data_IF_659990825024
#
_entry.id   IF_659990825024
#
_cell.length_a   1.000
_cell.length_b   1.000
_cell.length_c   1.000
_cell.angle_alpha   90.00
_cell.angle_beta   90.00
_cell.angle_gamma   90.00
#
_symmetry.space_group_name_H-M   'P 1'
#
loop_
_entity.id
_entity.type
_entity.pdbx_description
1 polymer ?
#
# COMPACT_ATOMS: atom_id res chain seq x y z
N UNK A 1 -18.59 -26.45 0.32
CA UNK A 1 -16.89 -26.32 -0.05
C UNK A 1 -16.44 -25.40 -0.62
N UNK A 2 -16.04 -24.65 -0.39
CA UNK A 2 -15.75 -22.80 -1.14
C UNK A 2 -14.70 -22.30 -0.47
N UNK A 3 -14.01 -22.57 0.78
CA UNK A 3 -12.93 -21.70 0.92
C UNK A 3 -11.98 -21.59 0.87
N UNK A 4 -11.19 -22.37 0.15
CA UNK A 4 -9.72 -23.10 -0.20
C UNK A 4 -9.21 -22.19 -1.36
N UNK A 5 -10.25 -21.62 -2.39
CA UNK A 5 -10.19 -21.05 -3.32
C UNK A 5 -9.23 -19.07 -3.02
N UNK A 6 -10.62 -18.98 -2.38
CA UNK A 6 -10.41 -17.45 -2.01
C UNK A 6 -8.94 -16.85 -0.51
N UNK A 7 -9.09 -18.45 0.02
CA UNK A 7 -7.65 -18.06 0.54
C UNK A 7 -6.21 -18.59 -0.04
N UNK A 8 -6.43 -19.11 -1.05
CA UNK A 8 -5.46 -18.96 -1.99
C UNK A 8 -5.36 -18.17 -2.55
N UNK A 9 -6.15 -17.27 -2.97
CA UNK A 9 -6.02 -15.91 -3.69
C UNK A 9 -5.25 -14.58 -2.77
N UNK A 10 -5.63 -14.36 -1.25
CA UNK A 10 -5.33 -13.97 -0.78
C UNK A 10 -4.03 -13.66 -0.38
N UNK A 11 -3.95 -14.85 0.04
CA UNK A 11 -1.92 -15.54 0.49
C UNK A 11 -1.05 -14.97 -1.07
N UNK A 12 -1.56 -15.22 -2.17
CA UNK A 12 -0.61 -14.70 -3.67
C UNK A 12 -0.66 -13.52 -3.46
N UNK A 13 -1.90 -12.41 -3.35
CA UNK A 13 -2.14 -10.84 -3.47
C UNK A 13 -1.26 -10.22 -2.61
N UNK A 14 -1.11 -10.90 -1.24
CA UNK A 14 0.07 -10.26 -0.03
C UNK A 14 1.47 -10.57 -0.21
N UNK A 15 1.67 -11.91 -0.82
CA UNK A 15 3.00 -12.22 -1.68
C UNK A 15 3.66 -11.18 -2.39
N UNK A 16 2.77 -10.56 -3.74
CA UNK A 16 2.95 -9.88 -4.21
C UNK A 16 3.20 -8.32 -3.29
N UNK A 17 2.33 -7.84 -2.48
CA UNK A 17 2.45 -6.81 -1.79
C UNK A 17 3.66 -6.91 -0.97
N UNK A 18 4.56 -8.11 -0.61
CA UNK A 18 5.63 -8.14 -0.15
C UNK A 18 6.87 -7.74 -1.32
N UNK A 19 6.78 -8.37 -2.10
CA UNK A 19 7.96 -7.64 -3.57
C UNK A 19 7.29 -6.25 -3.97
N UNK A 20 6.52 -5.55 -3.65
CA UNK A 20 6.27 -4.44 -4.17
C UNK A 20 7.18 -3.32 -3.09
N UNK A 21 7.32 -4.12 -1.95
CA UNK A 21 7.94 -3.49 -0.51
C UNK A 21 9.07 -2.61 -1.43
N UNK A 22 9.75 -2.65 -1.98
CA UNK A 22 11.24 -1.53 -2.60
C UNK A 22 10.63 -0.83 -3.04
N UNK A 23 9.35 -0.92 -4.09
CA UNK A 23 9.23 0.26 -4.79
C UNK A 23 8.17 1.22 -4.44
N UNK A 24 7.74 0.45 -3.22
CA UNK A 24 7.03 1.80 -1.99
C UNK A 24 7.96 2.25 -1.28
N UNK A 25 9.37 1.82 -0.90
CA UNK A 25 10.08 2.47 -0.23
C UNK A 25 10.85 4.03 -1.29
N UNK A 26 10.75 3.71 -1.83
CA UNK A 26 11.13 4.95 -3.28
C UNK A 26 9.84 5.81 -3.84
N UNK A 27 8.61 5.30 -3.72
CA UNK A 27 7.93 5.95 -4.34
C UNK A 27 6.67 6.56 -2.95
N UNK A 28 6.44 5.70 -1.90
CA UNK A 28 5.17 6.11 -1.50
C UNK A 28 5.47 7.07 -0.28
N UNK A 29 4.31 8.02 -0.35
CA UNK A 29 4.85 9.32 0.67
C UNK A 29 3.62 9.12 1.96
N UNK A 30 4.45 8.23 3.25
CA UNK A 30 2.85 7.73 4.01
C UNK A 30 2.16 8.75 4.34
N UNK A 31 2.30 9.89 4.34
CA UNK A 31 1.39 11.15 4.93
C UNK A 31 0.18 11.51 4.09
N UNK A 32 0.48 10.59 2.61
CA UNK A 32 -0.53 11.31 1.58
C UNK A 32 -1.75 10.00 1.87
N UNK A 33 -1.10 8.88 2.38
CA UNK A 33 -2.33 7.43 2.64
C UNK A 33 -2.42 7.24 3.79
N UNK A 34 -1.77 7.73 5.03
CA UNK A 34 -1.75 7.09 6.47
C UNK A 34 -3.50 7.81 6.91
N UNK A 35 -3.81 8.60 6.42
CA UNK A 35 -5.52 8.90 6.47
C UNK A 35 -6.42 8.09 6.48
N UNK A 36 -6.29 7.58 4.99
CA UNK A 36 -7.11 6.96 4.66
C UNK A 36 -7.20 5.11 5.53
N UNK A 37 -6.01 4.95 6.22
CA UNK A 37 -5.71 3.93 6.78
C UNK A 37 -6.45 3.62 8.73
N UNK A 38 -7.11 4.50 8.41
CA UNK A 38 -7.66 4.68 10.04
C UNK A 38 -8.25 3.70 10.46
N UNK A 39 -9.39 2.98 9.69
CA UNK A 39 -9.63 1.72 10.55
C UNK A 39 -8.70 -0.07 10.66
N UNK A 40 -7.25 0.68 10.04
CA UNK A 40 -6.52 -0.60 10.69
C UNK A 40 -5.18 -0.02 11.14
N UNK A 41 -4.88 1.22 11.62
CA UNK A 41 -3.48 1.79 12.12
C UNK A 41 -4.86 2.97 13.68
N UNK A 42 -4.32 2.69 14.77
CA UNK A 42 -4.59 3.72 15.75
C UNK A 42 -4.03 4.77 15.26
N UNK A 43 -4.85 5.91 15.94
CA UNK A 43 -4.02 7.33 16.03
C UNK A 43 -2.46 7.54 16.48
N UNK A 44 -2.20 6.91 17.19
CA UNK A 44 -0.73 6.99 18.03
C UNK A 44 0.08 6.31 16.71
N UNK A 45 -0.08 5.41 16.15
CA UNK A 45 0.39 4.25 15.07
C UNK A 45 0.50 5.37 14.21
N UNK A 46 -0.73 5.74 13.64
CA UNK A 46 -0.56 7.15 11.99
C UNK A 46 0.13 8.15 12.95
N UNK A 47 0.40 8.60 13.85
CA UNK A 47 1.44 9.96 14.16
C UNK A 47 2.53 9.35 14.26
N UNK A 48 2.79 8.28 14.49
CA UNK A 48 4.02 7.24 14.59
C UNK A 48 4.76 7.44 13.29
N UNK A 49 3.96 6.74 12.39
CA UNK A 49 4.17 6.93 10.94
C UNK A 49 4.52 8.18 9.90
N UNK A 50 3.62 9.03 10.42
CA UNK A 50 3.89 10.37 9.88
C UNK A 50 5.47 11.19 10.84
N UNK A 51 5.63 10.69 11.83
CA UNK A 51 6.76 11.26 12.53
C UNK A 51 8.11 10.62 11.90
N UNK A 52 7.82 9.35 11.88
CA UNK A 52 9.29 8.80 11.18
C UNK A 52 9.18 9.14 9.65
N UNK A 53 8.44 9.30 8.89
CA UNK A 53 8.64 9.93 7.59
C UNK A 53 9.34 11.18 7.62
N UNK A 54 9.11 12.26 8.16
CA UNK A 54 10.03 12.98 8.64
C UNK A 54 11.79 12.75 8.67
N UNK A 55 12.19 11.95 9.47
CA UNK A 55 13.36 11.25 9.38
C UNK A 55 14.26 10.43 8.34
N UNK A 56 13.42 9.71 8.05
CA UNK A 56 13.20 8.48 7.23
C UNK A 56 11.99 8.03 6.56
N UNK A 57 11.80 8.21 5.45
CA UNK A 57 10.78 7.79 4.63
C UNK A 57 10.67 6.17 4.40
N UNK A 58 11.80 5.43 4.22
CA UNK A 58 11.90 4.32 4.04
C UNK A 58 11.53 3.68 5.53
N UNK A 59 11.84 3.99 6.35
CA UNK A 59 12.02 3.17 7.41
C UNK A 59 9.88 3.70 7.46
N UNK A 60 9.52 4.47 7.63
CA UNK A 60 8.00 4.99 7.50
C UNK A 60 7.42 3.85 6.51
N UNK A 61 7.58 3.99 5.73
CA UNK A 61 7.06 3.12 4.69
C UNK A 61 7.31 1.76 5.24
N UNK A 62 7.87 1.01 5.36
CA UNK A 62 8.46 0.42 6.40
C UNK A 62 7.36 -0.30 7.86
N UNK A 63 7.31 0.29 8.47
CA UNK A 63 6.59 0.28 9.51
C UNK A 63 4.81 0.31 9.31
N UNK A 64 4.56 1.11 7.98
CA UNK A 64 3.45 1.24 7.48
C UNK A 64 2.97 -0.14 6.74
N UNK A 65 4.18 -0.85 5.63
CA UNK A 65 3.80 -2.31 5.54
C UNK A 65 3.31 -2.67 6.80
N UNK A 66 4.34 -3.10 7.05
CA UNK A 66 4.08 -4.22 8.58
C UNK A 66 2.75 -3.97 8.76
N UNK A 67 1.96 -2.74 8.93
CA UNK A 67 0.49 -2.55 9.75
C UNK A 67 -0.14 -3.28 8.79
N UNK A 68 0.39 -2.79 7.53
CA UNK A 68 -1.32 -3.24 6.21
C UNK A 68 -1.02 -4.94 6.10
N UNK A 69 0.35 -5.19 6.23
CA UNK A 69 0.11 -6.45 6.56
C UNK A 69 -0.41 -7.71 7.27
N UNK A 70 -0.14 -7.01 8.97
CA UNK A 70 -0.87 -7.89 9.80
C UNK A 70 -2.56 -7.73 10.45
N UNK A 71 -3.05 -7.30 9.01
CA UNK A 71 -4.31 -7.29 8.89
C UNK A 71 -4.82 -7.52 7.46
N UNK A 72 -3.87 -8.61 6.98
CA UNK A 72 -4.17 -9.55 5.83
C UNK A 72 -5.12 -8.61 4.41
N UNK A 73 -6.18 -9.47 4.31
CA UNK A 73 -7.58 -8.85 3.11
C UNK A 73 -7.86 -7.41 3.73
N UNK A 74 -8.21 -7.28 4.92
CA UNK A 74 -8.71 -5.52 5.05
C UNK A 74 -7.86 -4.66 4.74
N UNK A 75 -6.35 -5.44 5.37
CA UNK A 75 -5.14 -4.24 5.46
C UNK A 75 -4.62 -4.17 3.87
N UNK A 76 -4.83 -4.58 2.85
CA UNK A 76 -4.35 -4.95 1.67
C UNK A 76 -5.69 -3.72 0.73
N UNK A 77 -7.06 -4.78 0.82
CA UNK A 77 -8.12 -3.99 0.13
C UNK A 77 -7.87 -2.08 0.51
N UNK A 78 -7.62 -2.23 2.18
CA UNK A 78 -7.69 -0.61 2.61
C UNK A 78 -6.63 0.18 1.99
N UNK A 79 -5.06 -0.04 2.42
CA UNK A 79 -4.03 0.10 1.04
C UNK A 79 -4.71 0.13 -0.67
N UNK A 80 -4.96 -0.53 -1.27
CA UNK A 80 -5.20 -0.34 -2.71
C UNK A 80 -6.12 0.75 -2.49
N UNK A 81 -7.18 1.69 -1.61
CA UNK A 81 -8.28 1.83 -2.02
C UNK A 81 -7.30 3.52 -1.17
N UNK A 82 -6.31 3.90 -0.35
CA UNK A 82 -5.75 4.53 -0.09
C UNK A 82 -4.60 5.10 -1.65
N UNK A 83 -4.42 4.16 -1.79
CA UNK A 83 -3.19 4.62 -3.00
C UNK A 83 -3.95 5.07 -3.90
N UNK A 84 -4.88 4.24 -4.24
CA UNK A 84 -5.78 5.08 -6.19
C UNK A 84 -6.19 6.52 -5.42
N UNK A 85 -7.02 6.56 -4.22
CA UNK A 85 -7.04 8.25 -3.36
C UNK A 85 -5.81 9.16 -3.85
N UNK A 86 -5.11 8.95 -3.59
CA UNK A 86 -3.58 8.96 -3.58
C UNK A 86 -3.51 9.80 -4.64
N UNK A 87 -3.54 9.04 -5.42
CA UNK A 87 -3.54 8.68 -7.39
C UNK A 87 -4.62 10.06 -7.49
N UNK A 88 -5.44 10.30 -7.15
CA UNK A 88 -6.77 10.96 -8.25
C UNK A 88 -6.57 12.31 -6.87
N UNK A 89 -6.09 12.54 -6.08
CA UNK A 89 -5.86 13.45 -5.22
C UNK A 89 -5.06 14.49 -5.79
N UNK A 90 -3.61 14.13 -6.27
CA UNK A 90 -2.72 14.24 -6.53
C UNK A 90 -2.53 14.63 -8.33
N UNK A 91 -3.49 15.54 -8.56
CA UNK A 91 -3.32 16.27 -10.38
C UNK A 91 -2.36 16.46 -10.93
N UNK A 92 -1.44 15.81 -10.36
CA UNK A 92 0.06 15.99 -11.02
C UNK A 92 1.40 14.74 -10.67
N UNK A 93 0.60 14.05 -11.02
CA UNK A 93 1.91 12.44 -10.98
C UNK A 93 1.27 11.39 -11.36
N UNK A 94 0.44 11.41 -13.01
CA UNK A 94 0.59 10.54 -13.54
C UNK A 94 1.78 8.78 -13.62
N UNK A 95 1.01 8.16 -12.69
CA UNK A 95 2.84 6.76 -12.94
C UNK A 95 1.50 6.05 -13.54
N UNK A 96 2.35 6.01 -14.99
CA UNK A 96 1.95 5.60 -15.93
C UNK A 96 3.11 4.32 -15.50
N UNK A 97 1.86 3.29 -15.10
CA UNK A 97 2.29 1.83 -14.83
C UNK A 97 1.50 1.65 -16.12
N UNK A 98 1.95 1.81 -17.23
CA UNK A 98 1.59 0.67 -18.13
C UNK A 98 2.60 0.43 -19.05
N UNK A 99 2.84 -0.98 -18.10
CA UNK A 99 3.64 -2.15 -19.03
C UNK A 99 3.07 -2.16 -20.29
N UNK A 100 3.20 -2.09 -21.62
CA UNK A 100 3.08 -2.18 -22.94
C UNK A 100 4.11 -2.96 -23.38
N UNK A 101 4.21 -3.89 -22.60
CA UNK A 101 4.47 -5.32 -23.39
C UNK A 101 3.27 -5.41 -24.43
N UNK A 102 3.72 -5.59 -25.76
CA UNK A 102 2.59 -6.49 -27.08
C UNK A 102 1.53 -4.79 -27.54
N UNK A 103 2.08 -4.31 -28.60
CA UNK A 103 1.56 -4.08 -29.97
C UNK A 103 1.68 -4.74 -30.79
N UNK A 104 1.46 -5.53 -31.29
CA UNK A 104 1.42 -5.98 -32.68
C UNK A 104 -0.02 -5.84 -32.92
N UNK A 105 -0.82 -4.82 -33.92
CA UNK A 105 -1.44 -4.71 -35.14
C UNK A 105 -1.14 -3.77 -35.38
#
# INVERSE_FOLDING_TARGET
MSGEGEVFDVRQKLKVLRSMIPDCKRYLVPSKIVPDLFSILGEDKRREIVEKERHSRPEAVELLMKAVLAKQEDGLNLFIFALRKAQEGDNTCTLILTDRSHVLI
#
